data_IF_199130398063
#
_entry.id   IF_199130398063
#
_cell.length_a   1.000
_cell.length_b   1.000
_cell.length_c   1.000
_cell.angle_alpha   90.00
_cell.angle_beta   90.00
_cell.angle_gamma   90.00
#
_symmetry.space_group_name_H-M   'P 1'
#
loop_
_entity.id
_entity.type
_entity.pdbx_description
1 polymer ?
#
# COMPACT_ATOMS: atom_id res chain seq x y z
N UNK A 1 12.69 -1.73 4.02
CA UNK A 1 13.06 -1.10 5.45
C UNK A 1 12.17 -1.03 6.57
N UNK A 2 11.28 0.51 6.35
CA UNK A 2 10.16 0.83 7.45
C UNK A 2 8.95 0.01 7.46
N UNK A 3 8.34 -0.67 6.14
CA UNK A 3 7.22 -1.39 6.02
C UNK A 3 7.61 -2.90 6.67
N UNK A 4 8.84 -3.23 6.21
CA UNK A 4 9.18 -4.48 6.80
C UNK A 4 9.82 -4.57 8.34
N UNK A 5 10.26 -3.56 8.81
CA UNK A 5 10.04 -3.51 10.31
C UNK A 5 8.69 -3.37 10.74
N UNK A 6 7.74 -2.57 10.38
CA UNK A 6 6.50 -2.69 10.89
C UNK A 6 5.74 -3.67 11.05
N UNK A 7 6.07 -4.36 10.07
CA UNK A 7 5.36 -5.89 9.31
C UNK A 7 6.01 -6.79 10.86
N UNK A 8 6.82 -6.63 10.84
CA UNK A 8 7.51 -7.59 11.87
C UNK A 8 6.73 -7.07 13.16
N UNK A 9 6.74 -5.89 13.03
CA UNK A 9 6.55 -5.60 14.95
C UNK A 9 4.97 -5.80 14.99
N UNK A 10 4.09 -5.55 14.01
CA UNK A 10 2.46 -5.41 14.12
C UNK A 10 1.91 -5.33 12.59
N UNK A 11 1.74 -6.74 12.26
CA UNK A 11 1.11 -7.22 10.81
C UNK A 11 -0.24 -6.93 10.72
N UNK A 12 -1.02 -6.50 11.24
CA UNK A 12 -2.33 -5.89 11.38
C UNK A 12 -2.44 -4.61 11.09
N UNK A 13 -1.52 -4.00 11.36
CA UNK A 13 -1.18 -2.52 11.33
C UNK A 13 -0.72 -2.29 9.43
N UNK A 14 0.30 -3.08 9.33
CA UNK A 14 1.39 -3.58 8.62
C UNK A 14 0.16 -3.61 6.96
N UNK A 15 -1.04 -4.24 7.75
CA UNK A 15 -1.96 -4.51 6.71
C UNK A 15 -2.80 -3.33 6.03
N UNK A 16 -2.47 -2.81 6.67
CA UNK A 16 -3.66 -0.93 7.27
C UNK A 16 -2.97 0.13 5.96
N UNK A 17 -1.36 -0.59 6.00
CA UNK A 17 -0.96 0.36 4.91
C UNK A 17 -1.49 0.95 3.54
N UNK A 18 -1.64 2.05 2.60
CA UNK A 18 -1.52 2.31 1.16
C UNK A 18 -0.78 2.82 0.64
N UNK A 19 0.50 2.36 0.04
CA UNK A 19 1.60 3.13 -0.83
C UNK A 19 0.48 3.20 -1.37
N UNK A 20 1.60 5.43 -1.80
CA UNK A 20 0.68 6.17 -3.17
C UNK A 20 2.15 6.43 -3.59
N UNK A 21 2.74 5.76 -4.93
CA UNK A 21 3.88 6.81 -5.49
C UNK A 21 3.67 7.31 -6.59
N UNK A 22 4.92 8.08 -7.06
CA UNK A 22 4.91 8.95 -7.81
C UNK A 22 5.58 8.93 -9.09
N UNK A 23 5.45 9.55 -10.34
CA UNK A 23 6.37 9.58 -11.46
C UNK A 23 7.37 9.02 -12.07
N UNK A 24 8.65 7.80 -10.83
CA UNK A 24 9.54 7.85 -10.91
C UNK A 24 9.56 6.01 -10.27
N UNK A 25 8.66 5.46 -10.27
CA UNK A 25 8.53 4.11 -9.64
C UNK A 25 9.67 2.86 -10.39
N UNK A 26 10.99 3.41 -9.91
CA UNK A 26 12.59 2.43 -10.10
C UNK A 26 11.38 0.45 -10.35
N UNK A 27 11.89 -0.04 -11.28
CA UNK A 27 11.33 -1.16 -11.23
C UNK A 27 11.05 -2.03 -10.08
N UNK A 28 11.98 -2.16 -8.47
CA UNK A 28 12.46 -2.21 -7.47
C UNK A 28 10.94 -2.25 -6.89
N UNK A 29 10.49 -0.98 -7.05
CA UNK A 29 9.41 -0.34 -6.66
C UNK A 29 8.06 -0.70 -6.28
N UNK A 30 7.95 -0.61 -7.62
CA UNK A 30 6.64 -2.21 -8.62
C UNK A 30 6.51 -3.49 -8.00
N UNK A 31 8.08 -3.74 -8.35
CA UNK A 31 8.04 -5.13 -7.88
C UNK A 31 7.75 -5.76 -6.54
N UNK A 32 8.26 -4.69 -5.45
CA UNK A 32 7.72 -4.56 -4.05
C UNK A 32 6.25 -4.57 -3.94
N UNK A 33 5.88 -3.42 -4.60
CA UNK A 33 4.21 -3.23 -4.44
C UNK A 33 3.69 -4.74 -4.88
N UNK A 34 3.93 -4.79 -6.02
CA UNK A 34 3.13 -6.35 -6.37
C UNK A 34 3.17 -7.68 -5.48
N UNK A 35 4.35 -7.93 -5.35
CA UNK A 35 4.75 -8.68 -3.98
C UNK A 35 3.96 -8.81 -2.89
N UNK A 36 3.94 -7.76 -2.00
CA UNK A 36 2.36 -6.84 -0.98
C UNK A 36 1.21 -7.79 -1.54
N UNK A 37 0.93 -8.01 -2.57
CA UNK A 37 -0.51 -8.35 -2.87
C UNK A 37 -1.95 -7.31 -2.83
N UNK A 38 -1.35 -6.10 -2.22
CA UNK A 38 -2.49 -5.10 -1.62
C UNK A 38 -2.14 -3.80 -2.44
N UNK A 39 -3.38 -3.21 -2.16
CA UNK A 39 -3.71 -1.70 -3.57
C UNK A 39 -2.32 -0.92 -3.36
N UNK A 40 -1.84 -0.27 -4.43
CA UNK A 40 -1.17 0.49 -4.15
C UNK A 40 -1.64 2.03 -4.59
N UNK A 41 -1.71 3.30 -5.03
CA UNK A 41 -2.02 4.38 -5.79
C UNK A 41 -0.79 4.77 -6.41
N UNK A 42 -0.53 5.23 -7.76
CA UNK A 42 -0.15 5.61 -8.28
C UNK A 42 -0.09 7.19 -8.48
N UNK A 43 0.34 8.06 -8.64
CA UNK A 43 0.13 9.77 -8.29
C UNK A 43 0.49 9.91 -9.79
N UNK A 44 -0.28 11.34 -10.52
CA UNK A 44 -1.57 11.52 -9.49
C UNK A 44 -2.65 10.75 -9.52
N UNK A 45 -3.34 10.55 -8.35
CA UNK A 45 -4.72 9.47 -8.10
C UNK A 45 -5.69 10.15 -8.38
N UNK A 46 -7.42 9.85 -8.32
CA UNK A 46 -8.49 10.84 -8.46
C UNK A 46 -8.76 10.35 -6.68
N UNK A 47 -9.85 10.73 -6.04
CA UNK A 47 -10.64 10.66 -5.14
C UNK A 47 -11.50 9.33 -4.99
N UNK A 48 -11.63 9.05 -6.48
CA UNK A 48 -12.12 7.57 -6.49
C UNK A 48 -11.58 6.43 -6.09
N UNK A 49 -10.13 6.72 -6.83
CA UNK A 49 -9.22 5.40 -5.95
C UNK A 49 -8.86 5.57 -4.69
N UNK A 50 -8.60 6.70 -4.33
CA UNK A 50 -8.39 6.86 -3.16
C UNK A 50 -9.41 6.18 -1.68
N UNK A 51 -11.08 6.31 -2.11
CA UNK A 51 -11.84 5.58 -1.32
C UNK A 51 -12.17 4.29 -1.86
N UNK A 52 -11.65 3.84 -3.10
CA UNK A 52 -11.57 2.63 -3.42
C UNK A 52 -10.26 1.46 -2.52
N UNK A 53 -9.28 1.92 -2.60
CA UNK A 53 -7.90 2.06 -1.57
C UNK A 53 -8.43 1.58 -0.23
N UNK A 54 -9.04 2.65 0.13
CA UNK A 54 -9.65 3.07 1.57
C UNK A 54 -9.99 1.80 2.45
N UNK A 55 -11.13 1.66 1.29
CA UNK A 55 -12.50 0.63 1.26
C UNK A 55 -12.00 -1.04 1.34
N UNK A 56 -10.63 -0.74 0.75
CA UNK A 56 -10.02 -2.40 0.88
C UNK A 56 -9.86 -2.39 2.11
N UNK A 57 -8.70 -1.36 2.66
CA UNK A 57 -8.07 -1.59 3.80
C UNK A 57 -9.18 -1.61 5.29
N UNK A 58 -9.68 -0.92 4.91
CA UNK A 58 -11.77 -0.96 5.93
C UNK A 58 -11.66 -2.71 6.42
N UNK A 59 -11.79 -3.31 5.52
CA UNK A 59 -12.86 -4.76 5.52
C UNK A 59 -11.52 -5.46 6.22
N UNK A 60 -10.48 -5.22 6.13
CA UNK A 60 -9.30 -6.22 6.78
C UNK A 60 -9.50 -6.22 8.19
N UNK A 61 -9.80 -7.08 8.91
CA UNK A 61 -10.15 -7.14 10.68
C UNK A 61 -8.50 -6.80 11.29
N UNK A 62 -8.75 -6.24 12.34
CA UNK A 62 -7.92 -5.69 13.53
C UNK A 62 -7.20 -6.66 14.34
#
# INVERSE_FOLDING_TARGET
EMYTKLARQDPRVAERIIFATGDTVRGDTLQFLEALGRPYLHKPFTLAELRAALGHAAKQPA
#
